data_IF_175577165204
#
_entry.id   IF_175577165204
#
_cell.length_a   1.000
_cell.length_b   1.000
_cell.length_c   1.000
_cell.angle_alpha   90.00
_cell.angle_beta   90.00
_cell.angle_gamma   90.00
#
_symmetry.space_group_name_H-M   'P 1'
#
loop_
_entity.id
_entity.type
_entity.pdbx_description
1 polymer ?
#
# COMPACT_ATOMS: atom_id res chain seq x y z
N UNK A 1 -4.52 27.65 -17.80
CA UNK A 1 -5.33 26.83 -18.40
C UNK A 1 -5.08 25.56 -17.71
N UNK A 2 -3.62 24.79 -17.55
CA UNK A 2 -3.37 23.48 -16.84
C UNK A 2 -4.12 23.35 -15.61
N UNK A 3 -4.12 24.45 -14.86
CA UNK A 3 -4.38 24.49 -13.27
C UNK A 3 -6.03 24.71 -13.24
N UNK A 4 -6.60 25.22 -14.39
CA UNK A 4 -8.18 24.93 -14.22
C UNK A 4 -8.47 23.22 -14.55
N UNK A 5 -8.33 22.84 -15.55
CA UNK A 5 -8.33 21.76 -15.86
C UNK A 5 -8.14 20.61 -14.81
N UNK A 6 -7.16 20.56 -14.21
CA UNK A 6 -7.05 19.75 -13.17
C UNK A 6 -7.71 20.11 -11.46
N UNK A 7 -8.34 21.18 -11.45
CA UNK A 7 -9.71 21.48 -10.99
C UNK A 7 -11.24 20.70 -11.49
N UNK A 8 -11.00 21.25 -12.61
CA UNK A 8 -12.44 20.26 -12.91
C UNK A 8 -11.76 18.89 -13.12
N UNK A 9 -10.82 18.35 -13.12
CA UNK A 9 -10.18 17.30 -13.56
C UNK A 9 -10.72 16.39 -11.89
N UNK A 10 -10.52 17.25 -10.74
CA UNK A 10 -10.89 16.56 -9.75
C UNK A 10 -12.61 16.88 -9.25
N UNK A 11 -13.15 18.05 -9.83
CA UNK A 11 -14.55 17.55 -9.71
C UNK A 11 -15.46 16.56 -10.74
N UNK A 12 -14.88 16.60 -12.14
CA UNK A 12 -15.34 15.56 -12.56
C UNK A 12 -14.69 13.99 -12.29
N UNK A 13 -13.98 13.74 -11.52
CA UNK A 13 -13.65 12.37 -10.74
C UNK A 13 -14.12 11.99 -9.78
N UNK A 14 -14.16 12.95 -8.58
CA UNK A 14 -15.51 12.95 -7.80
C UNK A 14 -17.30 12.74 -8.10
N UNK A 15 -17.85 13.79 -9.15
CA UNK A 15 -18.89 13.61 -9.78
C UNK A 15 -19.52 11.92 -10.29
N UNK A 16 -17.94 11.51 -10.85
CA UNK A 16 -18.11 9.96 -11.38
C UNK A 16 -18.28 9.02 -10.01
N UNK A 17 -17.68 8.94 -8.96
CA UNK A 17 -17.83 8.74 -8.01
C UNK A 17 -19.04 8.39 -7.05
N UNK A 18 -19.85 10.08 -7.33
CA UNK A 18 -20.97 10.39 -6.65
C UNK A 18 -21.98 9.31 -7.56
N UNK A 19 -21.51 9.83 -9.19
CA UNK A 19 -22.41 8.43 -9.54
C UNK A 19 -22.90 7.04 -9.62
N UNK A 20 -21.98 6.69 -9.04
CA UNK A 20 -21.78 5.34 -8.69
C UNK A 20 -21.80 4.97 -7.40
N UNK A 21 -22.26 5.72 -6.52
CA UNK A 21 -22.44 6.04 -5.35
C UNK A 21 -23.83 4.60 -4.92
N UNK A 22 -23.16 3.94 -4.08
CA UNK A 22 -24.57 3.17 -3.60
C UNK A 22 -25.53 4.07 -2.75
N UNK A 23 -25.68 5.00 -1.66
CA UNK A 23 -25.81 5.49 -1.11
C UNK A 23 -25.68 7.17 -1.18
N UNK A 24 -26.25 7.66 -2.12
CA UNK A 24 -25.71 9.33 -2.28
C UNK A 24 -26.20 10.21 -0.86
N UNK A 25 -27.27 9.74 -0.48
CA UNK A 25 -27.97 10.66 0.67
C UNK A 25 -27.19 10.49 2.26
N UNK A 26 -26.34 9.45 2.35
CA UNK A 26 -25.72 9.13 3.22
C UNK A 26 -24.20 9.60 3.54
N UNK A 27 -23.57 10.35 2.35
CA UNK A 27 -22.66 10.52 1.92
C UNK A 27 -22.03 11.57 3.01
N UNK A 28 -20.78 11.39 3.47
CA UNK A 28 -20.28 12.01 4.84
C UNK A 28 -19.52 13.26 3.76
N UNK A 29 -19.44 14.51 3.56
CA UNK A 29 -19.24 15.94 2.20
C UNK A 29 -17.93 15.78 3.42
N UNK A 30 -18.45 16.24 4.89
CA UNK A 30 -17.35 17.30 5.67
C UNK A 30 -16.18 16.15 5.53
N UNK A 31 -16.17 14.79 5.88
CA UNK A 31 -15.13 13.91 6.05
C UNK A 31 -14.13 13.81 4.63
N UNK A 32 -14.67 13.81 3.71
CA UNK A 32 -14.70 13.77 2.06
C UNK A 32 -13.52 15.22 1.79
N UNK A 33 -14.63 16.46 1.95
CA UNK A 33 -13.45 18.09 2.02
C UNK A 33 -12.22 17.73 3.28
N UNK A 34 -12.16 16.77 3.79
CA UNK A 34 -11.20 17.09 5.27
C UNK A 34 -10.13 16.54 4.49
N UNK A 35 -10.43 15.06 3.85
CA UNK A 35 -9.65 14.08 2.83
C UNK A 35 -9.07 14.76 1.85
N UNK A 36 -9.50 15.49 0.55
CA UNK A 36 -9.24 15.72 -0.10
C UNK A 36 -8.06 17.10 0.21
N UNK A 37 -8.50 18.11 1.25
CA UNK A 37 -7.53 19.09 1.92
C UNK A 37 -6.58 18.64 2.12
N UNK A 38 -6.07 17.33 3.05
CA UNK A 38 -5.77 16.55 3.17
C UNK A 38 -4.56 16.60 2.15
N UNK A 39 -5.10 15.43 1.31
CA UNK A 39 -4.61 14.87 0.04
C UNK A 39 -3.56 16.06 -0.62
N UNK A 40 -4.39 16.79 -0.29
CA UNK A 40 -3.44 18.48 -1.40
C UNK A 40 -2.58 18.90 -0.45
N UNK A 41 -2.57 19.01 0.75
CA UNK A 41 -1.42 19.10 1.48
C UNK A 41 -0.32 18.21 1.71
N UNK A 42 -0.84 17.15 1.53
CA UNK A 42 0.40 16.05 1.61
C UNK A 42 1.08 16.46 0.23
N UNK A 43 0.52 16.32 -1.17
CA UNK A 43 1.00 16.66 -2.18
C UNK A 43 1.72 18.08 -2.62
N UNK A 44 1.24 18.45 -2.24
CA UNK A 44 2.06 19.59 -1.63
C UNK A 44 3.67 20.25 -0.81
N UNK A 45 3.41 18.95 0.36
CA UNK A 45 4.50 18.69 1.13
C UNK A 45 5.48 18.01 0.10
N UNK A 46 4.91 16.92 0.04
CA UNK A 46 6.19 16.05 -0.72
C UNK A 46 6.67 16.63 -1.88
N UNK A 47 6.06 17.00 -3.09
CA UNK A 47 6.62 17.66 -4.20
C UNK A 47 7.51 19.27 -3.58
N UNK A 48 6.86 19.89 -3.13
CA UNK A 48 7.42 21.35 -3.15
C UNK A 48 8.05 22.09 -2.18
N UNK A 49 7.97 21.19 -0.53
CA UNK A 49 8.41 21.60 0.54
C UNK A 49 9.91 20.82 0.79
N UNK A 50 10.37 21.56 0.66
CA UNK A 50 12.07 21.19 1.31
C UNK A 50 12.61 19.74 1.94
N UNK A 51 11.39 20.07 3.40
CA UNK A 51 11.54 18.50 4.55
C UNK A 51 10.88 17.74 3.72
N UNK A 52 9.75 17.31 2.63
CA UNK A 52 9.03 16.52 2.13
C UNK A 52 9.88 15.96 0.92
N UNK A 53 10.27 16.95 0.65
CA UNK A 53 11.62 16.46 -0.86
C UNK A 53 12.40 15.30 -0.73
N UNK A 54 13.14 15.97 0.79
CA UNK A 54 14.14 15.90 1.12
C UNK A 54 13.64 13.98 1.67
N UNK A 55 12.70 13.76 2.23
CA UNK A 55 12.43 12.79 3.40
C UNK A 55 11.98 11.66 2.01
N UNK A 56 11.52 11.96 1.16
CA UNK A 56 11.02 11.39 -0.09
C UNK A 56 12.33 10.42 -0.43
N UNK A 57 13.33 11.42 -0.79
CA UNK A 57 14.47 11.55 -1.64
C UNK A 57 15.27 10.14 -0.57
N UNK A 58 15.11 10.47 0.67
CA UNK A 58 16.28 9.62 2.01
C UNK A 58 15.28 8.07 1.76
N UNK A 59 13.71 8.09 1.84
CA UNK A 59 13.13 6.83 1.59
C UNK A 59 13.67 6.16 0.65
N UNK A 60 13.67 6.51 -0.50
CA UNK A 60 14.01 6.24 -2.81
C UNK A 60 15.67 5.94 -1.86
N UNK A 61 16.62 5.98 -1.61
CA UNK A 61 17.32 6.05 -1.17
C UNK A 61 17.63 4.58 -0.44
N UNK A 62 16.73 4.96 0.40
CA UNK A 62 16.79 3.22 1.53
C UNK A 62 16.51 2.38 0.81
N UNK A 63 15.58 2.47 0.25
CA UNK A 63 14.94 1.14 -0.90
C UNK A 63 15.65 0.92 -2.08
N UNK A 64 16.46 1.88 -2.39
CA UNK A 64 17.39 1.89 -3.39
C UNK A 64 18.77 0.45 -2.87
N UNK A 65 19.14 1.39 -1.45
CA UNK A 65 20.05 0.24 -0.66
C UNK A 65 19.40 -1.39 -0.46
N UNK A 66 18.05 -1.67 -0.13
CA UNK A 66 17.70 -2.65 -0.20
C UNK A 66 17.35 -3.49 -1.48
N UNK A 67 17.65 -2.88 -2.83
CA UNK A 67 17.16 -3.22 -4.04
C UNK A 67 18.79 -3.86 -4.05
N UNK A 68 19.85 -2.89 -3.65
CA UNK A 68 21.54 -3.23 -4.15
C UNK A 68 21.78 -5.13 -3.43
N UNK A 69 21.00 -4.33 -1.56
CA UNK A 69 21.33 -5.86 -1.22
C UNK A 69 20.50 -7.46 -1.79
N UNK A 70 19.62 -6.88 -2.36
CA UNK A 70 19.01 -7.95 -3.39
C UNK A 70 19.52 -8.72 -4.48
N UNK A 71 19.84 -8.31 -5.04
CA UNK A 71 21.32 -8.35 -6.30
C UNK A 71 22.39 -8.59 -6.08
N UNK A 72 22.70 -8.63 -4.94
CA UNK A 72 23.55 -9.07 -4.54
C UNK A 72 23.62 -10.90 -3.29
N UNK A 73 22.58 -11.04 -2.99
CA UNK A 73 21.83 -12.43 -3.24
C UNK A 73 21.62 -13.13 -3.98
N UNK A 74 21.07 -12.52 -5.46
CA UNK A 74 20.80 -12.99 -6.84
C UNK A 74 22.16 -13.24 -7.26
N UNK A 75 22.74 -12.44 -7.29
CA UNK A 75 24.39 -12.80 -8.09
C UNK A 75 25.12 -13.57 -7.38
N UNK A 76 24.84 -14.37 -5.94
CA UNK A 76 25.65 -15.40 -5.27
C UNK A 76 24.74 -16.55 -5.94
N UNK A 77 23.63 -16.68 -5.97
CA UNK A 77 23.12 -17.78 -6.14
C UNK A 77 22.85 -17.59 -8.12
N UNK A 78 22.78 -16.97 -8.49
CA UNK A 78 22.64 -16.52 -10.15
C UNK A 78 23.43 -15.46 -10.92
N UNK A 79 24.76 -15.55 -10.67
CA UNK A 79 25.69 -14.80 -10.76
C UNK A 79 25.67 -14.47 -12.37
N UNK A 80 25.80 -15.19 -13.57
CA UNK A 80 25.27 -14.80 -15.00
C UNK A 80 23.87 -13.65 -14.94
N UNK A 81 23.21 -13.87 -14.12
CA UNK A 81 21.92 -12.86 -14.12
C UNK A 81 22.24 -11.54 -13.77
N UNK A 82 22.82 -11.36 -13.28
CA UNK A 82 23.97 -9.95 -12.22
C UNK A 82 24.47 -9.54 -13.02
N UNK A 83 25.61 -10.37 -13.88
CA UNK A 83 26.87 -9.69 -14.04
C UNK A 83 26.50 -8.94 -15.65
N UNK A 84 25.29 -9.37 -16.56
CA UNK A 84 25.20 -8.17 -17.37
C UNK A 84 24.58 -6.52 -17.37
N UNK A 85 25.27 -5.96 -18.49
CA UNK A 85 24.74 -4.61 -18.32
C UNK A 85 23.41 -4.25 -18.61
N UNK A 86 22.91 -5.08 -19.42
CA UNK A 86 21.40 -4.91 -19.65
C UNK A 86 20.86 -6.75 -19.20
N UNK A 87 19.60 -6.09 -17.84
CA UNK A 87 19.20 -7.53 -17.08
C UNK A 87 17.74 -7.29 -17.69
N UNK A 88 17.49 -8.64 -18.09
CA UNK A 88 15.95 -8.53 -17.91
C UNK A 88 14.83 -8.85 -17.22
N UNK A 89 13.84 -7.76 -17.92
CA UNK A 89 12.95 -7.48 -16.76
C UNK A 89 12.62 -8.24 -15.14
N UNK A 90 12.62 -9.53 -15.10
CA UNK A 90 12.21 -10.57 -14.22
C UNK A 90 13.14 -10.31 -13.50
N UNK A 91 14.63 -10.40 -14.07
CA UNK A 91 15.25 -10.22 -12.93
C UNK A 91 15.50 -8.92 -12.74
N UNK A 92 15.64 -8.02 -13.17
CA UNK A 92 15.68 -6.74 -12.71
C UNK A 92 14.87 -5.92 -11.49
N UNK A 93 13.40 -6.15 -12.04
CA UNK A 93 11.91 -6.05 -11.09
C UNK A 93 11.74 -7.14 -9.82
N UNK A 94 11.72 -7.96 -10.72
CA UNK A 94 10.88 -9.80 -9.85
C UNK A 94 11.72 -9.98 -9.24
N UNK A 95 13.23 -10.54 -8.88
CA UNK A 95 13.91 -11.12 -8.50
C UNK A 95 13.91 -10.34 -6.87
N UNK A 96 14.16 -8.77 -6.61
CA UNK A 96 14.75 -8.02 -6.11
C UNK A 96 13.32 -8.60 -4.67
N UNK A 97 11.74 -9.09 -4.80
CA UNK A 97 11.02 -9.44 -4.04
C UNK A 97 11.23 -10.17 -3.07
N UNK A 98 12.54 -10.61 -3.59
CA UNK A 98 13.02 -12.31 -3.00
C UNK A 98 13.65 -11.56 -1.89
N UNK A 99 14.17 -10.50 -1.33
CA UNK A 99 14.47 -9.88 -0.04
C UNK A 99 13.23 -8.79 0.49
N UNK A 100 12.66 -8.20 -0.18
CA UNK A 100 11.98 -7.22 -0.18
C UNK A 100 10.80 -8.01 1.18
N UNK A 101 10.00 -9.07 0.45
CA UNK A 101 9.08 -9.56 1.31
C UNK A 101 9.51 -10.30 2.36
N UNK A 102 10.56 -10.64 2.58
CA UNK A 102 10.88 -11.54 4.07
C UNK A 102 11.53 -10.24 5.12
N UNK A 103 12.07 -8.86 4.18
CA UNK A 103 12.31 -8.15 4.90
C UNK A 103 10.98 -7.50 5.44
N UNK A 104 9.86 -7.14 5.09
CA UNK A 104 8.56 -6.38 5.84
C UNK A 104 8.17 -7.16 6.60
N UNK A 105 8.19 -9.08 6.36
CA UNK A 105 7.38 -9.87 7.17
C UNK A 105 8.44 -9.83 9.00
N UNK A 106 10.00 -9.82 8.81
CA UNK A 106 10.84 -10.08 9.63
C UNK A 106 10.39 -8.81 10.38
N UNK A 107 9.97 -7.11 10.00
CA UNK A 107 9.95 -5.85 10.29
C UNK A 107 8.65 -6.15 11.08
N UNK A 108 7.53 -7.03 10.59
CA UNK A 108 6.30 -7.48 11.01
C UNK A 108 6.52 -8.40 12.47
N UNK A 109 7.23 -9.40 12.44
CA UNK A 109 7.41 -10.64 13.47
C UNK A 109 7.94 -9.86 14.48
N UNK A 110 8.73 -8.42 14.15
CA UNK A 110 9.38 -7.83 15.23
C UNK A 110 8.31 -6.82 15.90
N UNK A 111 7.36 -6.61 15.51
CA UNK A 111 6.02 -5.76 15.71
C UNK A 111 6.79 -4.34 15.40
N UNK A 112 8.06 -3.73 14.94
CA UNK A 112 8.10 -2.55 14.60
C UNK A 112 7.13 -1.75 13.51
N UNK A 113 6.73 -2.76 12.58
CA UNK A 113 6.23 -1.63 11.49
C UNK A 113 4.44 -1.85 11.79
N UNK A 114 3.90 -3.24 13.04
CA UNK A 114 3.11 -2.73 13.11
C UNK A 114 2.69 -1.69 13.98
N UNK A 115 4.02 -1.50 15.04
CA UNK A 115 3.83 -0.06 15.50
C UNK A 115 4.15 1.42 14.85
N UNK A 116 4.72 1.46 13.87
CA UNK A 116 4.45 2.57 12.84
C UNK A 116 3.21 2.91 12.64
N UNK A 117 2.83 1.38 11.58
CA UNK A 117 1.02 1.50 11.52
C UNK A 117 0.07 1.69 12.07
N UNK A 118 -0.11 1.88 13.59
CA UNK A 118 -0.82 1.98 14.76
C UNK A 118 -0.89 3.64 14.81
N UNK A 119 0.58 3.99 14.89
CA UNK A 119 0.78 5.58 14.77
C UNK A 119 0.10 6.25 14.16
N UNK A 120 0.40 5.76 12.39
CA UNK A 120 0.10 6.55 11.57
C UNK A 120 -1.57 6.59 11.49
N UNK A 121 -1.81 5.54 11.65
CA UNK A 121 -3.57 5.60 11.56
C UNK A 121 -4.36 5.70 12.61
N UNK A 122 -3.58 6.49 13.93
CA UNK A 122 -4.67 6.88 14.85
C UNK A 122 -4.34 8.33 14.07
N UNK A 123 -3.53 9.02 13.74
CA UNK A 123 -3.26 10.46 13.77
C UNK A 123 -3.97 10.44 12.55
N UNK A 124 -4.37 9.63 11.53
CA UNK A 124 -4.59 9.99 9.80
C UNK A 124 -6.59 9.88 10.52
N UNK A 125 -6.82 8.50 11.38
CA UNK A 125 -8.12 8.44 11.77
C UNK A 125 -8.60 10.35 12.68
N UNK A 126 -7.58 10.73 13.33
CA UNK A 126 -7.64 11.74 14.01
C UNK A 126 -8.55 13.22 13.27
N UNK A 127 -7.47 12.98 12.08
CA UNK A 127 -7.42 14.25 11.37
C UNK A 127 -9.05 13.97 10.11
N UNK A 128 -8.98 12.66 10.12
CA UNK A 128 -10.11 12.52 8.83
C UNK A 128 -11.41 12.05 9.35
N UNK A 129 -11.47 11.92 10.99
CA UNK A 129 -13.08 11.46 11.22
C UNK A 129 -13.38 10.51 10.65
N UNK A 130 -12.47 9.87 10.17
CA UNK A 130 -12.71 8.45 9.35
C UNK A 130 -12.62 7.36 10.52
N UNK A 131 -13.57 5.98 10.66
CA UNK A 131 -13.70 5.12 11.00
C UNK A 131 -11.90 4.64 11.13
N UNK A 132 -11.60 4.34 12.27
CA UNK A 132 -10.10 3.64 12.82
C UNK A 132 -9.82 3.05 12.02
N UNK A 133 -9.93 1.77 11.87
CA UNK A 133 -9.68 0.40 11.22
C UNK A 133 -9.96 1.06 9.38
N UNK A 134 -10.54 1.64 9.18
CA UNK A 134 -10.59 2.04 7.80
C UNK A 134 -8.94 2.79 7.52
N UNK A 135 -9.14 3.62 8.55
CA UNK A 135 -7.55 4.25 8.42
C UNK A 135 -6.30 3.47 8.52
N UNK A 136 -6.14 2.95 9.68
CA UNK A 136 -5.70 1.76 10.00
C UNK A 136 -5.52 0.63 8.90
N UNK A 137 -6.08 -0.10 8.23
CA UNK A 137 -6.24 -1.11 7.00
C UNK A 137 -5.28 -0.32 5.67
N UNK A 138 -5.94 1.16 5.66
CA UNK A 138 -5.22 2.10 4.40
C UNK A 138 -3.83 2.61 4.70
N UNK A 139 -3.57 2.16 5.92
CA UNK A 139 -1.71 2.14 6.16
C UNK A 139 -1.33 0.87 6.28
N UNK A 140 -1.75 0.03 6.77
CA UNK A 140 -1.44 -1.60 6.39
C UNK A 140 -1.39 -1.62 4.88
N UNK A 141 -2.22 -1.53 3.88
CA UNK A 141 -2.62 -1.59 2.69
C UNK A 141 -0.79 -0.70 1.80
N UNK A 142 -0.52 0.22 2.72
CA UNK A 142 0.52 1.44 2.02
C UNK A 142 2.25 0.66 2.47
N UNK A 143 2.09 -0.48 3.19
CA UNK A 143 3.67 -0.90 3.62
C UNK A 143 3.18 -2.61 3.42
N UNK A 144 2.06 -3.42 3.61
CA UNK A 144 2.12 -4.39 2.72
C UNK A 144 1.88 -4.62 1.65
N UNK A 145 0.83 -3.64 1.15
CA UNK A 145 -0.05 -4.11 0.23
C UNK A 145 -1.52 -5.11 0.31
N UNK A 146 -1.79 -5.91 -0.64
CA UNK A 146 -3.30 -6.36 -0.80
C UNK A 146 -3.36 -7.85 -0.05
N UNK A 147 -2.25 -8.67 -0.32
CA UNK A 147 -2.47 -9.74 0.06
C UNK A 147 -1.72 -9.62 1.41
N UNK A 148 -0.95 -9.24 2.00
CA UNK A 148 0.14 -9.26 3.15
C UNK A 148 -1.16 -8.66 4.52
N UNK A 149 -1.96 -7.74 4.05
CA UNK A 149 -2.73 -6.54 4.78
C UNK A 149 -3.79 -7.40 5.03
N UNK A 150 -4.61 -8.15 3.81
CA UNK A 150 -5.42 -9.13 4.40
C UNK A 150 -5.43 -10.39 4.71
N UNK A 151 -3.85 -10.66 5.14
CA UNK A 151 -4.01 -11.91 6.14
C UNK A 151 -3.58 -11.57 7.04
N UNK A 152 -3.25 -10.06 7.81
CA UNK A 152 -2.67 -9.51 9.00
C UNK A 152 -4.49 -9.19 9.56
N UNK A 153 -5.18 -8.37 8.86
CA UNK A 153 -6.42 -8.61 9.58
C UNK A 153 -7.46 -9.06 8.88
N UNK A 154 -7.53 -10.37 8.56
CA UNK A 154 -8.18 -11.47 8.30
C UNK A 154 -9.74 -11.77 9.40
N UNK A 155 -9.34 -11.72 10.30
CA UNK A 155 -9.86 -12.15 11.73
C UNK A 155 -10.76 -10.64 12.19
N UNK A 156 -10.52 -9.67 11.91
CA UNK A 156 -10.94 -7.97 11.81
C UNK A 156 -12.36 -8.33 11.12
N UNK A 157 -11.84 -8.70 9.87
CA UNK A 157 -12.83 -8.51 8.57
C UNK A 157 -13.83 -9.90 9.04
N UNK A 158 -13.86 -10.65 9.38
CA UNK A 158 -14.50 -11.76 9.64
C UNK A 158 -15.72 -11.37 10.77
N UNK A 159 -15.20 -10.10 11.20
CA UNK A 159 -16.00 -9.97 12.26
C UNK A 159 -17.38 -8.65 11.69
N UNK A 160 -16.68 -7.80 10.86
CA UNK A 160 -17.14 -6.73 9.84
C UNK A 160 -18.75 -6.86 9.33
N UNK A 161 -19.52 -5.94 9.35
CA UNK A 161 -20.60 -6.15 8.41
C UNK A 161 -20.04 -5.88 7.15
N UNK A 162 -20.92 -6.96 6.26
CA UNK A 162 -20.56 -7.07 4.97
C UNK A 162 -19.96 -5.86 4.08
N UNK A 163 -21.30 -4.55 4.45
CA UNK A 163 -20.91 -3.05 4.14
C UNK A 163 -19.75 -2.54 4.27
N UNK A 164 -18.84 -2.82 5.30
CA UNK A 164 -18.28 -2.68 5.91
C UNK A 164 -16.34 -3.10 5.06
N UNK A 165 -16.83 -4.22 5.13
CA UNK A 165 -16.22 -5.56 4.25
C UNK A 165 -15.86 -4.72 2.90
N UNK A 166 -17.02 -4.32 1.90
CA UNK A 166 -16.65 -4.09 0.73
C UNK A 166 -16.29 -2.57 0.65
N UNK A 167 -16.24 -1.70 1.81
CA UNK A 167 -15.36 -0.22 1.61
C UNK A 167 -13.98 -0.68 1.61
N UNK A 168 -13.51 -1.70 2.23
CA UNK A 168 -12.31 -2.29 2.52
C UNK A 168 -11.43 -3.27 1.47
N UNK A 169 -12.46 -3.76 0.57
CA UNK A 169 -12.36 -4.71 -0.33
C UNK A 169 -12.21 -3.23 -1.95
N UNK A 170 -13.06 -2.34 -1.42
CA UNK A 170 -12.42 -0.81 -2.53
C UNK A 170 -11.21 -0.50 -2.42
N UNK A 171 -10.86 -0.08 -1.03
CA UNK A 171 -9.59 0.48 -0.74
C UNK A 171 -8.38 -0.32 -1.12
N UNK A 172 -8.27 -1.43 -0.81
CA UNK A 172 -7.05 -2.85 -1.28
C UNK A 172 -6.92 -2.83 -2.62
N UNK A 173 -7.66 -2.64 -3.41
CA UNK A 173 -7.85 -2.17 -4.86
C UNK A 173 -7.20 -1.31 -5.50
N UNK A 174 -6.80 -0.49 -5.01
CA UNK A 174 -6.41 0.99 -5.40
C UNK A 174 -4.84 0.86 -4.68
N UNK A 175 -4.63 -0.69 -4.32
CA UNK A 175 -2.95 -0.19 -3.55
C UNK A 175 -2.01 -1.21 -3.88
N UNK A 176 -0.91 -1.17 -4.49
CA UNK A 176 0.48 -1.11 -4.58
C UNK A 176 0.78 -2.44 -3.48
N UNK A 177 1.29 -3.50 -3.35
CA UNK A 177 2.55 -3.82 -2.33
C UNK A 177 3.31 -3.43 -2.43
N UNK A 178 4.12 -3.32 -1.20
CA UNK A 178 5.46 -2.83 -0.55
C UNK A 178 6.71 -3.66 -1.34
N UNK A 179 6.48 -5.08 -1.87
CA UNK A 179 7.40 -5.60 -2.54
C UNK A 179 7.33 -5.30 -4.39
N UNK A 180 6.80 -4.95 -4.97
CA UNK A 180 6.71 -4.41 -6.08
C UNK A 180 6.90 -2.59 -6.15
N UNK A 181 7.35 -2.33 -5.00
CA UNK A 181 7.83 -1.11 -4.83
C UNK A 181 9.08 -0.81 -5.69
N UNK A 182 9.93 -2.00 -5.51
CA UNK A 182 11.16 -1.85 -5.29
C UNK A 182 11.00 -2.27 -7.33
N UNK A 183 10.49 -2.62 -7.48
CA UNK A 183 10.54 -2.92 -9.15
C UNK A 183 10.19 -2.17 -9.92
N UNK A 184 9.25 -0.80 -9.27
CA UNK A 184 8.57 0.01 -10.09
C UNK A 184 9.85 1.25 -9.93
N UNK A 185 10.68 1.28 -8.83
CA UNK A 185 11.41 2.84 -8.14
C UNK A 185 13.23 2.24 -9.32
N UNK A 186 12.94 1.22 -10.51
CA UNK A 186 13.63 0.73 -11.07
C UNK A 186 13.62 1.13 -12.77
N UNK A 187 11.81 1.16 -12.99
CA UNK A 187 11.08 1.58 -14.01
C UNK A 187 10.79 3.38 -14.25
N UNK A 188 10.62 3.94 -13.04
CA UNK A 188 10.59 5.53 -13.07
C UNK A 188 10.92 5.94 -11.90
N UNK A 189 11.21 7.48 -11.55
CA UNK A 189 11.89 8.61 -10.73
C UNK A 189 10.76 7.67 -9.38
N UNK A 190 12.24 6.75 -8.47
CA UNK A 190 11.50 6.54 -6.92
C UNK A 190 10.91 7.51 -6.32
N UNK A 191 11.46 9.20 -6.30
CA UNK A 191 10.12 10.02 -5.80
C UNK A 191 9.57 9.73 -6.06
N UNK A 192 8.86 9.40 -6.91
CA UNK A 192 7.57 9.78 -7.57
C UNK A 192 7.20 8.50 -7.60
N UNK A 193 7.52 7.28 -7.16
CA UNK A 193 6.42 6.36 -6.78
C UNK A 193 6.28 6.24 -5.23
N UNK A 194 7.26 6.48 -4.67
CA UNK A 194 7.11 6.52 -3.20
C UNK A 194 6.30 8.00 -3.04
N UNK A 195 6.12 9.10 -3.21
CA UNK A 195 5.00 10.25 -2.98
C UNK A 195 3.94 9.74 -3.62
N UNK A 196 3.55 8.80 -4.69
CA UNK A 196 2.27 8.71 -4.87
C UNK A 196 1.69 6.97 -4.17
N UNK A 197 2.46 6.40 -3.37
CA UNK A 197 2.02 5.94 -2.23
C UNK A 197 0.95 6.31 -1.09
N UNK A 198 1.66 7.66 -0.21
CA UNK A 198 0.25 7.80 0.48
C UNK A 198 -0.20 8.52 0.13
N UNK A 199 0.25 9.52 -1.36
CA UNK A 199 -1.47 9.54 -1.54
C UNK A 199 -2.55 9.05 -2.01
N UNK A 200 -2.24 7.85 -2.47
CA UNK A 200 -3.16 6.95 -2.95
C UNK A 200 -4.04 6.35 -1.83
N UNK A 201 -3.55 6.48 -0.74
CA UNK A 201 -4.59 5.49 0.66
C UNK A 201 -5.47 6.87 0.71
N UNK A 202 -5.28 8.18 0.92
CA UNK A 202 -5.72 9.10 0.78
C UNK A 202 -7.17 9.37 -0.19
N UNK A 203 -6.77 9.30 -1.81
CA UNK A 203 -7.56 8.74 -2.69
C UNK A 203 -8.32 7.66 -2.59
N UNK A 204 -7.82 6.54 -2.05
CA UNK A 204 -8.79 5.27 -2.11
C UNK A 204 -9.45 5.35 -0.99
N UNK A 205 -9.64 5.97 0.22
CA UNK A 205 -10.57 6.54 1.50
C UNK A 205 -11.19 7.35 0.78
N UNK A 206 -11.08 8.55 0.30
CA UNK A 206 -12.16 9.49 -0.67
C UNK A 206 -13.02 8.62 -1.28
N UNK A 207 -12.66 8.16 -2.48
CA UNK A 207 -13.61 7.36 -3.24
C UNK A 207 -14.30 6.33 -2.70
N UNK A 208 -13.46 5.15 -2.02
CA UNK A 208 -14.55 4.78 -1.08
C UNK A 208 -15.70 5.02 0.02
N UNK A 209 -14.85 6.13 0.46
CA UNK A 209 -16.33 6.76 1.06
C UNK A 209 -17.40 7.55 0.44
N UNK A 210 -17.01 8.21 -0.69
CA UNK A 210 -18.44 8.30 -2.12
C UNK A 210 -19.14 6.71 -2.54
N UNK A 211 -18.29 5.82 -2.60
CA UNK A 211 -19.39 4.82 -3.66
C UNK A 211 -19.65 4.12 -2.53
N UNK A 212 -19.41 3.82 -1.32
CA UNK A 212 -19.92 3.31 -0.39
C UNK A 212 -19.82 3.87 0.97
N UNK A 213 -21.10 4.81 1.35
CA UNK A 213 -20.26 4.92 2.63
C UNK A 213 -21.50 4.55 3.62
N UNK A 214 -20.62 4.66 4.73
CA UNK A 214 -20.84 3.70 5.74
C UNK A 214 -20.49 4.71 7.37
N UNK A 215 -21.64 4.14 8.08
CA UNK A 215 -21.72 5.02 9.61
C UNK A 215 -21.67 3.90 10.41
N UNK A 216 -20.26 3.69 10.81
CA UNK A 216 -19.69 2.80 12.23
C UNK A 216 -19.81 3.28 13.28
N UNK A 217 -20.74 2.66 13.96
CA UNK A 217 -20.82 3.22 15.47
C UNK A 217 -19.50 2.59 16.14
N UNK A 218 -19.39 3.99 17.41
CA UNK A 218 -18.12 3.85 18.26
C UNK A 218 -17.92 2.68 18.75
N UNK A 219 -18.28 1.84 19.08
CA UNK A 219 -18.44 0.46 19.74
C UNK A 219 -17.79 -0.80 18.73
N UNK A 220 -18.24 -0.48 17.64
CA UNK A 220 -17.70 -1.13 16.30
C UNK A 220 -16.40 -0.73 16.15
N UNK A 221 -16.10 0.40 15.88
CA UNK A 221 -14.64 1.25 15.79
C UNK A 221 -14.02 0.52 16.54
N UNK A 222 -13.51 -0.32 16.66
CA UNK A 222 -12.15 -1.10 17.43
C UNK A 222 -10.93 -1.89 16.44
N UNK A 223 -10.10 -1.97 16.67
CA UNK A 223 -8.62 -2.57 16.04
C UNK A 223 -8.46 -3.69 17.14
N UNK A 224 -8.84 -4.72 16.48
CA UNK A 224 -9.04 -5.94 17.64
C UNK A 224 -7.06 -7.06 17.45
N UNK A 225 -6.45 -6.55 18.18
CA UNK A 225 -5.46 -7.26 18.13
C UNK A 225 -5.15 -8.47 18.59
N UNK A 226 -5.74 -9.52 17.92
CA UNK A 226 -5.95 -10.98 18.37
C UNK A 226 -4.69 -11.80 18.20
N UNK A 227 -3.62 -11.31 17.70
CA UNK A 227 -2.02 -12.26 17.39
C UNK A 227 -1.75 -12.16 19.08
N UNK A 228 -1.93 -11.41 20.04
CA UNK A 228 -1.46 -11.33 21.17
C UNK A 228 -1.51 -12.93 21.73
N UNK A 229 -2.66 -13.19 21.05
CA UNK A 229 -2.90 -14.81 22.23
C UNK A 229 -2.81 -16.08 21.63
N UNK A 230 -1.82 -15.81 20.16
CA UNK A 230 -1.02 -16.97 19.75
C UNK A 230 0.32 -17.49 19.75
N UNK A 231 0.74 -18.59 19.95
CA UNK A 231 1.96 -18.98 20.08
C UNK A 231 2.98 -18.82 18.76
N UNK A 232 3.61 -17.98 18.44
CA UNK A 232 4.49 -17.24 17.47
C UNK A 232 5.12 -18.38 17.10
N UNK A 233 5.17 -18.60 16.22
CA UNK A 233 5.93 -19.59 15.06
C UNK A 233 7.58 -19.32 15.23
N UNK A 234 8.39 -20.40 15.36
CA UNK A 234 9.71 -19.32 15.51
C UNK A 234 10.33 -18.75 14.31
N UNK A 235 11.03 -18.13 14.48
CA UNK A 235 11.41 -16.88 13.91
C UNK A 235 12.04 -17.46 12.31
N UNK A 236 12.97 -18.53 12.09
CA UNK A 236 13.52 -19.07 11.13
C UNK A 236 11.99 -20.01 10.31
N UNK A 237 11.31 -20.60 11.05
CA UNK A 237 10.29 -21.65 10.14
C UNK A 237 9.30 -20.36 9.18
N UNK A 238 8.86 -19.06 10.33
CA UNK A 238 8.37 -17.68 9.52
C UNK A 238 8.95 -17.38 8.44
N UNK A 239 10.31 -16.82 8.07
CA UNK A 239 11.30 -16.42 7.65
C UNK A 239 11.15 -17.45 6.57
N UNK A 240 11.03 -19.04 6.42
CA UNK A 240 10.95 -19.58 5.62
C UNK A 240 10.04 -19.79 4.86
N UNK A 241 8.57 -19.83 5.11
CA UNK A 241 7.36 -19.34 5.13
C UNK A 241 7.22 -18.13 3.81
N UNK A 242 7.81 -16.74 4.54
CA UNK A 242 7.59 -15.92 3.94
C UNK A 242 8.58 -15.87 2.61
N UNK A 243 9.93 -16.34 3.05
CA UNK A 243 10.45 -16.52 1.69
C UNK A 243 10.18 -17.58 -0.02
N UNK A 244 9.12 -18.96 0.94
CA UNK A 244 8.63 -19.66 -0.08
C UNK A 244 7.20 -19.02 -0.55
N UNK A 245 6.73 -17.85 -0.30
CA UNK A 245 5.69 -17.08 -0.36
C UNK A 245 6.13 -16.31 -1.21
N UNK A 246 7.34 -15.56 -1.21
CA UNK A 246 8.00 -14.92 -2.04
C UNK A 246 8.15 -15.26 -3.44
N UNK A 247 9.29 -16.74 -3.24
CA UNK A 247 9.64 -17.07 -4.74
C UNK A 247 7.75 -17.48 -5.65
N UNK A 248 6.40 -18.14 -4.97
CA UNK A 248 5.78 -18.02 -5.41
C UNK A 248 4.95 -16.64 -6.09
N UNK A 249 5.13 -15.54 -5.52
CA UNK A 249 4.48 -14.83 -6.10
C UNK A 249 5.58 -14.31 -7.32
N UNK A 250 6.68 -14.11 -7.13
CA UNK A 250 7.80 -14.04 -8.52
C UNK A 250 7.22 -14.94 -9.48
N UNK A 251 6.88 -15.79 -9.42
CA UNK A 251 6.98 -16.96 -10.52
C UNK A 251 5.61 -16.17 -10.99
N UNK A 252 4.50 -16.26 -10.30
CA UNK A 252 2.95 -16.21 -10.60
C UNK A 252 3.07 -14.74 -11.68
N UNK A 253 3.90 -13.70 -11.01
CA UNK A 253 4.20 -12.30 -12.31
C UNK A 253 4.48 -12.71 -13.40
N UNK A 254 5.53 -13.49 -13.04
CA UNK A 254 6.58 -14.13 -14.53
C UNK A 254 5.20 -14.61 -15.57
N UNK A 255 4.54 -15.44 -15.06
CA UNK A 255 3.74 -16.29 -15.91
C UNK A 255 2.62 -15.02 -16.23
N UNK A 256 2.13 -14.40 -15.64
CA UNK A 256 1.37 -13.20 -16.00
C UNK A 256 1.56 -12.21 -16.99
N UNK A 257 2.80 -11.91 -16.06
CA UNK A 257 3.52 -10.83 -17.86
C UNK A 257 3.37 -11.31 -19.09
N UNK A 258 4.27 -12.95 -19.04
CA UNK A 258 4.33 -13.31 -20.34
C UNK A 258 3.27 -13.72 -21.11
N UNK A 259 2.36 -14.48 -20.59
CA UNK A 259 1.05 -14.84 -20.89
C UNK A 259 0.49 -13.47 -21.48
N UNK A 260 0.22 -12.30 -20.91
CA UNK A 260 -0.55 -11.20 -21.36
C UNK A 260 0.13 -10.46 -21.93
N UNK A 261 1.46 -10.30 -22.15
CA UNK A 261 2.42 -9.34 -23.31
C UNK A 261 2.17 -10.37 -24.43
N UNK A 262 2.15 -11.81 -24.49
CA UNK A 262 2.00 -12.87 -25.61
C UNK A 262 0.76 -12.28 -26.41
N UNK A 263 -0.52 -12.24 -25.40
CA UNK A 263 -2.24 -11.76 -26.15
C UNK A 263 -2.47 -10.61 -26.54
N UNK A 264 -0.96 -9.30 -26.26
CA UNK A 264 -1.61 -8.03 -26.82
C UNK A 264 -1.18 -8.13 -28.34
#
# INVERSE_FOLDING_TARGET
>A
MYLIINIIGLFVFLGVAFLFSRDRKNIQWASIATLVVLNLILAWFFVYFPAGTLFVKKAAEGISWVIDAAFTGIGFAFHSFTAPKQLDMAVAALFPILLVVPLFDILMYLRILPWIMRGIGWVLAKITRQPKFEAFFGIEMMFLGNTEALAVSSEQLKRMKETRVLTLAMMSMSSVSGAIVGAYVTMIPGELVLTAIPLNIVNAMIVASILNPVKVEVDEDVIYDLRANEARQPFFSFLGDSVLNAGKLVLIIIAFVISFVALA
#
